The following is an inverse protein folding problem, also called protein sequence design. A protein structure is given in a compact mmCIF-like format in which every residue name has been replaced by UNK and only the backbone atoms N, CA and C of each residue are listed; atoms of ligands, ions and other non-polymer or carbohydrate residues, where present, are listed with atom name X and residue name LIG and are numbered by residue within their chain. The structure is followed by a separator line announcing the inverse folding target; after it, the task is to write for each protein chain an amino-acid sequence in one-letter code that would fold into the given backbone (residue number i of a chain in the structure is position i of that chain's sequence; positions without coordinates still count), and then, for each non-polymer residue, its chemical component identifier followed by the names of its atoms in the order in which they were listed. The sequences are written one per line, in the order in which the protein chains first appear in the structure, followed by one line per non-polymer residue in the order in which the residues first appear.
data_IF_279846125415
#
_entry.id   IF_279846125415
#
_cell.length_a   1.000
_cell.length_b   1.000
_cell.length_c   1.000
_cell.angle_alpha   90.00
_cell.angle_beta   90.00
_cell.angle_gamma   90.00
#
_symmetry.space_group_name_H-M   'P 1'
#
loop_
_entity.id
_entity.type
_entity.pdbx_description
1 polymer ?
2 non-polymer ?
3 non-polymer ?
4 water ?
#
# COMPACT_ATOMS: atom_id res chain seq x y z
N UNK A 1 7.34 -9.77 16.43
CA UNK A 1 7.05 -10.35 15.12
C UNK A 1 8.28 -10.84 14.41
N UNK A 2 9.30 -10.00 14.28
CA UNK A 2 10.42 -10.36 13.41
C UNK A 2 11.23 -11.56 13.91
N UNK A 3 11.28 -11.79 15.21
CA UNK A 3 12.03 -12.93 15.69
C UNK A 3 11.28 -14.23 15.41
N UNK A 4 9.95 -14.19 15.44
CA UNK A 4 9.13 -15.33 15.00
C UNK A 4 9.35 -15.62 13.51
N UNK A 5 9.35 -14.57 12.69
CA UNK A 5 9.72 -14.67 11.28
C UNK A 5 11.05 -15.38 11.12
N UNK A 6 12.02 -14.95 11.91
CA UNK A 6 13.36 -15.48 11.82
C UNK A 6 13.36 -16.96 12.16
N UNK A 7 12.55 -17.34 13.14
CA UNK A 7 12.44 -18.75 13.51
C UNK A 7 11.71 -19.57 12.44
N UNK A 8 10.57 -19.08 11.97
CA UNK A 8 9.83 -19.76 10.91
C UNK A 8 10.64 -19.88 9.62
N UNK A 9 11.46 -18.87 9.34
CA UNK A 9 12.31 -18.92 8.18
C UNK A 9 13.32 -20.09 8.26
N UNK A 10 13.71 -20.45 9.47
CA UNK A 10 14.64 -21.55 9.69
C UNK A 10 13.98 -22.92 9.67
N UNK A 11 12.79 -23.03 10.27
CA UNK A 11 12.23 -24.33 10.60
C UNK A 11 10.99 -24.77 9.79
N UNK A 12 10.09 -23.84 9.44
CA UNK A 12 9.11 -24.06 8.35
C UNK A 12 8.91 -22.78 7.57
N UNK A 13 9.60 -22.63 6.43
CA UNK A 13 9.34 -21.40 5.68
C UNK A 13 7.95 -21.47 5.05
N UNK A 14 7.41 -22.69 4.97
CA UNK A 14 6.08 -22.93 4.39
C UNK A 14 5.28 -23.76 5.39
N UNK A 15 4.28 -23.15 6.01
CA UNK A 15 3.73 -23.69 7.25
C UNK A 15 2.22 -23.79 7.30
N UNK A 16 1.73 -24.99 7.60
CA UNK A 16 0.30 -25.25 7.72
C UNK A 16 -0.12 -25.38 9.19
N UNK A 17 -1.05 -24.55 9.61
CA UNK A 17 -1.45 -24.50 11.00
C UNK A 17 -2.75 -25.27 11.18
N UNK A 18 -3.17 -25.99 10.14
CA UNK A 18 -4.45 -26.68 10.19
C UNK A 18 -5.62 -25.87 9.66
N UNK A 19 -5.36 -24.61 9.30
CA UNK A 19 -6.38 -23.72 8.76
C UNK A 19 -5.98 -23.20 7.41
N UNK A 20 -4.86 -22.49 7.39
CA UNK A 20 -4.31 -21.92 6.19
C UNK A 20 -2.79 -22.18 6.14
N UNK A 21 -2.20 -21.85 5.01
CA UNK A 21 -0.77 -21.95 4.83
C UNK A 21 -0.13 -20.57 4.98
N UNK A 22 1.11 -20.54 5.47
CA UNK A 22 1.82 -19.30 5.65
C UNK A 22 3.26 -19.44 5.17
N UNK A 23 3.71 -18.48 4.36
CA UNK A 23 5.02 -18.54 3.73
C UNK A 23 5.92 -17.45 4.29
N UNK A 24 7.16 -17.80 4.63
CA UNK A 24 8.01 -16.86 5.36
C UNK A 24 9.31 -16.52 4.65
N UNK A 25 9.73 -17.39 3.73
CA UNK A 25 11.00 -17.18 3.04
C UNK A 25 10.78 -16.35 1.80
N UNK A 26 11.85 -15.72 1.32
CA UNK A 26 11.78 -14.90 0.11
C UNK A 26 11.48 -15.70 -1.13
N UNK A 27 12.20 -16.81 -1.31
CA UNK A 27 12.07 -17.65 -2.50
C UNK A 27 10.65 -18.13 -2.72
N UNK A 28 10.00 -18.61 -1.67
CA UNK A 28 8.65 -19.13 -1.85
C UNK A 28 7.60 -18.03 -1.89
N UNK A 29 7.90 -16.87 -1.32
CA UNK A 29 6.97 -15.77 -1.35
C UNK A 29 6.92 -15.23 -2.77
N UNK A 30 8.10 -14.99 -3.34
CA UNK A 30 8.18 -14.49 -4.70
C UNK A 30 7.59 -15.50 -5.68
N UNK A 31 7.86 -16.78 -5.45
CA UNK A 31 7.29 -17.83 -6.29
C UNK A 31 5.77 -17.70 -6.31
N UNK A 32 5.17 -17.53 -5.13
CA UNK A 32 3.72 -17.47 -5.02
C UNK A 32 3.15 -16.25 -5.74
N UNK A 33 3.77 -15.09 -5.55
CA UNK A 33 3.24 -13.84 -6.09
C UNK A 33 3.28 -13.84 -7.61
N UNK A 34 4.28 -14.49 -8.17
CA UNK A 34 4.45 -14.53 -9.61
C UNK A 34 3.69 -15.67 -10.30
N UNK A 35 3.34 -16.71 -9.56
CA UNK A 35 2.61 -17.78 -10.20
C UNK A 35 1.11 -17.52 -10.11
N UNK A 36 0.66 -16.52 -10.87
CA UNK A 36 -0.73 -16.09 -10.81
C UNK A 36 -1.67 -17.19 -11.30
N UNK A 37 -1.15 -18.14 -12.05
CA UNK A 37 -2.05 -19.14 -12.64
C UNK A 37 -2.34 -20.28 -11.67
N UNK A 38 -1.46 -20.52 -10.71
CA UNK A 38 -1.75 -21.49 -9.65
C UNK A 38 -2.16 -20.80 -8.34
N UNK A 39 -1.64 -19.61 -8.09
CA UNK A 39 -2.05 -18.86 -6.91
C UNK A 39 -2.90 -17.66 -7.29
N UNK A 40 -4.21 -17.84 -7.19
CA UNK A 40 -5.18 -16.85 -7.64
C UNK A 40 -5.33 -15.68 -6.67
N UNK A 41 -5.71 -14.53 -7.23
CA UNK A 41 -6.07 -13.35 -6.47
C UNK A 41 -7.59 -13.18 -6.48
N UNK A 42 -8.29 -14.01 -7.24
CA UNK A 42 -9.73 -13.90 -7.25
C UNK A 42 -10.38 -14.50 -6.00
N UNK A 43 -10.39 -13.73 -4.92
CA UNK A 43 -10.92 -14.18 -3.64
C UNK A 43 -12.39 -13.77 -3.41
N UNK A 44 -12.96 -13.00 -4.32
CA UNK A 44 -14.27 -12.42 -4.10
C UNK A 44 -15.27 -12.85 -5.17
N UNK A 45 -14.90 -13.85 -5.96
CA UNK A 45 -15.72 -14.36 -7.05
C UNK A 45 -15.96 -13.34 -8.15
N UNK A 46 -14.94 -12.54 -8.46
CA UNK A 46 -15.04 -11.50 -9.48
C UNK A 46 -15.22 -12.12 -10.85
N UNK A 47 -14.39 -13.11 -11.18
CA UNK A 47 -14.48 -13.70 -12.51
C UNK A 47 -15.81 -14.41 -12.69
N UNK A 48 -16.16 -15.24 -11.71
CA UNK A 48 -17.40 -15.96 -11.77
C UNK A 48 -18.61 -15.04 -11.76
N UNK A 49 -18.46 -13.79 -11.30
CA UNK A 49 -19.61 -12.89 -11.26
C UNK A 49 -19.60 -11.84 -12.37
N UNK A 50 -18.52 -11.82 -13.15
CA UNK A 50 -18.28 -10.74 -14.10
C UNK A 50 -19.45 -10.51 -15.07
N UNK A 51 -19.90 -11.60 -15.68
CA UNK A 51 -20.94 -11.55 -16.70
C UNK A 51 -22.23 -10.96 -16.14
N UNK A 52 -22.60 -11.40 -14.94
CA UNK A 52 -23.83 -10.96 -14.33
C UNK A 52 -23.72 -9.55 -13.75
N UNK A 53 -22.51 -9.11 -13.47
CA UNK A 53 -22.33 -7.70 -13.18
C UNK A 53 -22.64 -6.88 -14.44
N UNK A 54 -22.12 -7.32 -15.58
CA UNK A 54 -22.20 -6.51 -16.80
C UNK A 54 -23.59 -6.55 -17.41
N UNK A 55 -24.31 -7.69 -17.29
CA UNK A 55 -25.64 -7.78 -17.89
C UNK A 55 -26.72 -7.39 -16.90
N UNK A 56 -26.31 -7.00 -15.70
CA UNK A 56 -27.23 -6.47 -14.72
C UNK A 56 -28.03 -7.48 -13.92
N UNK A 57 -27.73 -8.76 -14.04
CA UNK A 57 -28.41 -9.78 -13.24
C UNK A 57 -28.10 -9.54 -11.77
N UNK A 58 -26.86 -9.14 -11.48
CA UNK A 58 -26.46 -8.73 -10.15
C UNK A 58 -26.72 -7.25 -9.98
N UNK A 59 -27.64 -6.90 -9.08
CA UNK A 59 -28.09 -5.52 -9.00
C UNK A 59 -27.43 -4.79 -7.84
N UNK A 60 -27.07 -5.51 -6.79
CA UNK A 60 -26.49 -4.91 -5.59
C UNK A 60 -25.33 -5.73 -5.09
N UNK A 61 -24.20 -5.08 -4.85
CA UNK A 61 -23.05 -5.75 -4.23
C UNK A 61 -22.04 -4.73 -3.70
N UNK A 62 -21.03 -5.21 -2.99
CA UNK A 62 -19.98 -4.35 -2.49
C UNK A 62 -18.96 -4.02 -3.58
N UNK A 63 -18.98 -2.78 -4.09
CA UNK A 63 -18.18 -2.35 -5.24
C UNK A 63 -16.69 -2.68 -5.10
N UNK A 64 -16.17 -2.60 -3.88
CA UNK A 64 -14.72 -2.76 -3.74
C UNK A 64 -14.32 -4.23 -3.71
N UNK A 65 -15.28 -5.13 -3.85
CA UNK A 65 -14.96 -6.55 -4.01
C UNK A 65 -14.48 -6.82 -5.42
N UNK A 66 -14.87 -5.93 -6.34
CA UNK A 66 -14.62 -6.17 -7.75
C UNK A 66 -13.70 -5.13 -8.38
N UNK A 67 -12.40 -5.28 -8.12
CA UNK A 67 -11.36 -4.45 -8.71
C UNK A 67 -10.17 -5.29 -9.18
N UNK A 68 -9.19 -4.66 -9.83
CA UNK A 68 -8.01 -5.35 -10.32
C UNK A 68 -7.31 -6.14 -9.23
N UNK A 69 -7.36 -5.63 -8.01
CA UNK A 69 -6.72 -6.24 -6.85
C UNK A 69 -7.17 -7.70 -6.59
N UNK A 70 -8.44 -7.96 -6.84
CA UNK A 70 -9.00 -9.29 -6.65
C UNK A 70 -9.38 -9.94 -7.98
N UNK A 71 -8.44 -9.93 -8.91
CA UNK A 71 -8.73 -10.53 -10.20
C UNK A 71 -7.47 -11.15 -10.81
N UNK A 72 -7.71 -12.03 -11.77
CA UNK A 72 -6.66 -12.75 -12.47
C UNK A 72 -6.72 -12.30 -13.92
N UNK A 73 -5.65 -12.58 -14.69
CA UNK A 73 -5.67 -12.31 -16.12
C UNK A 73 -6.74 -13.16 -16.80
N UNK A 74 -7.37 -12.66 -17.87
CA UNK A 74 -7.14 -11.36 -18.51
C UNK A 74 -7.84 -10.18 -17.82
N UNK A 75 -8.91 -10.46 -17.09
CA UNK A 75 -9.69 -9.39 -16.46
C UNK A 75 -8.81 -8.36 -15.74
N UNK A 76 -7.89 -8.84 -14.94
CA UNK A 76 -6.93 -7.98 -14.27
C UNK A 76 -6.16 -7.05 -15.20
N UNK A 77 -5.59 -7.60 -16.26
CA UNK A 77 -4.79 -6.83 -17.19
C UNK A 77 -5.67 -5.77 -17.85
N UNK A 78 -6.87 -6.16 -18.22
CA UNK A 78 -7.76 -5.26 -18.92
C UNK A 78 -8.14 -4.12 -18.00
N UNK A 79 -8.38 -4.43 -16.73
CA UNK A 79 -8.71 -3.39 -15.77
C UNK A 79 -7.51 -2.47 -15.56
N UNK A 80 -6.34 -3.04 -15.33
CA UNK A 80 -5.21 -2.23 -14.95
C UNK A 80 -4.74 -1.37 -16.13
N UNK A 81 -4.99 -1.85 -17.34
CA UNK A 81 -4.50 -1.18 -18.52
C UNK A 81 -5.15 0.19 -18.69
N UNK A 82 -6.27 0.38 -17.99
CA UNK A 82 -6.98 1.65 -18.08
C UNK A 82 -6.31 2.80 -17.34
N UNK A 83 -5.38 2.51 -16.43
CA UNK A 83 -4.77 3.60 -15.67
C UNK A 83 -3.27 3.47 -15.49
N UNK A 84 -2.67 2.44 -16.06
CA UNK A 84 -1.25 2.16 -15.85
C UNK A 84 -0.36 3.29 -16.34
N UNK A 85 -0.79 4.01 -17.38
CA UNK A 85 0.06 5.05 -17.95
C UNK A 85 0.19 6.20 -16.97
N UNK A 86 -0.94 6.56 -16.36
CA UNK A 86 -1.05 7.64 -15.38
C UNK A 86 -0.12 7.49 -14.19
N UNK A 87 0.03 6.26 -13.71
CA UNK A 87 0.79 6.00 -12.50
C UNK A 87 2.21 5.55 -12.79
N UNK A 88 2.64 5.74 -14.03
CA UNK A 88 4.01 5.43 -14.40
C UNK A 88 4.90 6.57 -13.92
N UNK A 89 6.18 6.26 -13.61
CA UNK A 89 7.11 7.34 -13.22
C UNK A 89 7.24 8.45 -14.29
N UNK A 90 7.22 8.09 -15.57
CA UNK A 90 7.33 9.10 -16.63
C UNK A 90 6.23 10.12 -16.52
N UNK A 91 5.00 9.64 -16.31
CA UNK A 91 3.84 10.54 -16.30
C UNK A 91 3.68 11.27 -14.98
N UNK A 92 4.24 10.70 -13.91
CA UNK A 92 4.09 11.31 -12.60
C UNK A 92 5.08 12.45 -12.40
N UNK A 93 6.20 12.41 -13.14
CA UNK A 93 7.27 13.39 -12.95
C UNK A 93 6.77 14.82 -13.07
N UNK A 94 5.71 15.03 -13.85
CA UNK A 94 5.02 16.32 -13.92
C UNK A 94 4.63 16.87 -12.55
N UNK A 95 4.40 15.97 -11.60
CA UNK A 95 3.76 16.37 -10.37
C UNK A 95 4.73 16.85 -9.31
N UNK A 96 6.03 16.59 -9.55
CA UNK A 96 7.06 16.86 -8.56
C UNK A 96 6.96 18.24 -7.94
N UNK A 97 6.76 19.24 -8.77
CA UNK A 97 6.63 20.60 -8.27
C UNK A 97 5.42 20.73 -7.35
N UNK A 98 4.26 20.23 -7.77
CA UNK A 98 3.06 20.31 -6.94
C UNK A 98 3.21 19.57 -5.61
N UNK A 99 3.83 18.40 -5.69
CA UNK A 99 4.00 17.57 -4.51
C UNK A 99 4.88 18.32 -3.53
N UNK A 100 5.90 19.01 -4.06
CA UNK A 100 6.83 19.80 -3.26
C UNK A 100 6.25 21.08 -2.69
N UNK A 101 5.40 21.78 -3.44
CA UNK A 101 4.74 22.94 -2.90
C UNK A 101 3.88 22.51 -1.72
N UNK A 102 3.17 21.40 -1.93
CA UNK A 102 2.25 20.88 -0.95
C UNK A 102 2.98 20.46 0.33
N UNK A 103 4.10 19.78 0.15
CA UNK A 103 4.90 19.31 1.25
C UNK A 103 5.34 20.47 2.16
N UNK A 104 5.94 21.49 1.54
CA UNK A 104 6.52 22.57 2.31
C UNK A 104 5.41 23.37 2.97
N UNK A 105 4.30 23.51 2.27
CA UNK A 105 3.14 24.15 2.87
C UNK A 105 2.59 23.34 4.06
N UNK A 106 2.80 22.02 4.05
CA UNK A 106 2.37 21.19 5.16
C UNK A 106 3.39 21.26 6.30
N UNK A 107 4.66 21.36 5.93
CA UNK A 107 5.71 21.60 6.92
C UNK A 107 5.47 22.92 7.69
N UNK A 108 4.94 23.95 7.01
CA UNK A 108 4.72 25.25 7.64
C UNK A 108 3.78 25.16 8.83
N UNK A 109 2.80 24.28 8.75
CA UNK A 109 1.74 24.22 9.76
C UNK A 109 2.21 23.56 11.06
N UNK A 110 3.46 23.08 11.05
CA UNK A 110 4.01 22.32 12.16
C UNK A 110 4.57 23.20 13.25
N UNK A 111 4.21 22.88 14.48
CA UNK A 111 4.77 23.53 15.66
C UNK A 111 5.97 22.74 16.17
N UNK A 112 7.19 23.24 15.92
CA UNK A 112 8.42 22.49 16.22
C UNK A 112 8.56 22.19 17.72
N UNK A 113 7.89 22.98 18.54
CA UNK A 113 7.93 22.82 19.98
C UNK A 113 7.35 21.45 20.34
N UNK A 114 6.24 21.10 19.71
CA UNK A 114 5.61 19.80 19.86
C UNK A 114 4.50 19.67 18.83
N UNK A 115 4.60 18.66 17.98
CA UNK A 115 3.51 18.38 17.05
C UNK A 115 3.46 16.92 16.63
N UNK A 116 2.29 16.50 16.15
CA UNK A 116 2.09 15.16 15.59
C UNK A 116 2.29 15.23 14.07
N UNK A 117 3.38 14.63 13.58
CA UNK A 117 3.64 14.73 12.16
C UNK A 117 2.84 13.73 11.32
N UNK A 118 2.20 12.75 11.98
CA UNK A 118 1.22 11.93 11.27
C UNK A 118 0.06 12.84 10.91
N UNK A 119 -0.47 13.58 11.88
CA UNK A 119 -1.59 14.45 11.59
C UNK A 119 -1.22 15.63 10.64
N UNK A 120 -0.01 16.16 10.74
CA UNK A 120 0.32 17.40 10.04
C UNK A 120 0.91 17.15 8.64
N UNK A 121 1.64 16.06 8.49
CA UNK A 121 2.34 15.79 7.26
C UNK A 121 1.92 14.50 6.57
N UNK A 122 2.02 13.39 7.29
CA UNK A 122 1.96 12.06 6.70
C UNK A 122 0.57 11.66 6.21
N UNK A 123 -0.48 12.08 6.91
CA UNK A 123 -1.84 11.82 6.48
C UNK A 123 -2.33 12.73 5.34
N UNK A 124 -2.17 14.07 5.49
CA UNK A 124 -2.80 14.91 4.45
C UNK A 124 -2.10 14.85 3.09
N UNK A 125 -0.81 14.58 3.05
CA UNK A 125 -0.06 14.60 1.78
C UNK A 125 -0.54 13.56 0.74
N UNK A 126 -0.68 12.27 1.13
CA UNK A 126 -1.18 11.37 0.06
C UNK A 126 -2.59 11.71 -0.37
N UNK A 127 -3.40 12.24 0.54
CA UNK A 127 -4.77 12.60 0.20
C UNK A 127 -4.85 13.81 -0.73
N UNK A 128 -4.04 14.84 -0.48
CA UNK A 128 -4.06 16.03 -1.32
C UNK A 128 -3.62 15.63 -2.73
N UNK A 129 -2.57 14.83 -2.81
CA UNK A 129 -2.03 14.44 -4.11
C UNK A 129 -2.95 13.58 -4.96
N UNK A 130 -3.49 12.51 -4.40
CA UNK A 130 -4.38 11.66 -5.17
C UNK A 130 -5.62 12.45 -5.60
N UNK A 131 -6.04 13.41 -4.78
CA UNK A 131 -7.18 14.23 -5.14
C UNK A 131 -6.87 15.03 -6.38
N UNK A 132 -5.62 15.49 -6.45
CA UNK A 132 -5.16 16.29 -7.57
C UNK A 132 -5.11 15.43 -8.83
N UNK A 133 -4.53 14.24 -8.68
CA UNK A 133 -4.40 13.32 -9.78
C UNK A 133 -5.76 12.88 -10.34
N UNK A 134 -6.74 12.67 -9.48
CA UNK A 134 -8.02 12.12 -9.95
C UNK A 134 -9.07 13.19 -10.24
N UNK A 135 -8.74 14.44 -9.97
CA UNK A 135 -9.72 15.50 -10.15
C UNK A 135 -10.89 15.39 -9.21
N UNK A 136 -10.69 14.76 -8.06
CA UNK A 136 -11.78 14.58 -7.11
C UNK A 136 -11.55 15.43 -5.86
N UNK A 137 -12.34 16.49 -5.71
CA UNK A 137 -12.10 17.55 -4.73
C UNK A 137 -12.28 17.11 -3.29
N UNK A 138 -11.29 17.42 -2.46
CA UNK A 138 -11.41 17.23 -1.04
C UNK A 138 -12.35 18.31 -0.50
N UNK A 139 -13.64 17.96 -0.42
CA UNK A 139 -14.65 18.87 0.06
C UNK A 139 -14.66 18.94 1.57
N UNK A 140 -14.62 17.76 2.21
CA UNK A 140 -14.51 17.66 3.65
C UNK A 140 -13.25 16.89 4.03
N UNK A 141 -12.28 17.60 4.60
CA UNK A 141 -11.01 17.01 4.97
C UNK A 141 -11.19 15.85 5.94
N UNK A 142 -12.19 15.96 6.82
CA UNK A 142 -12.40 14.96 7.85
C UNK A 142 -13.02 13.69 7.29
N UNK A 143 -14.03 13.85 6.43
CA UNK A 143 -14.59 12.72 5.69
C UNK A 143 -13.50 11.93 4.95
N UNK A 144 -12.62 12.64 4.25
CA UNK A 144 -11.58 11.97 3.50
C UNK A 144 -10.62 11.19 4.35
N UNK A 145 -10.29 11.71 5.54
CA UNK A 145 -9.38 10.94 6.36
C UNK A 145 -10.17 9.77 6.99
N UNK A 146 -11.45 9.98 7.27
CA UNK A 146 -12.29 8.88 7.76
C UNK A 146 -12.47 7.79 6.71
N UNK A 147 -12.66 8.17 5.46
CA UNK A 147 -12.78 7.19 4.38
C UNK A 147 -11.46 6.41 4.25
N UNK A 148 -10.34 7.12 4.38
CA UNK A 148 -9.03 6.50 4.32
C UNK A 148 -8.84 5.47 5.40
N UNK A 149 -9.49 5.70 6.55
CA UNK A 149 -9.37 4.80 7.69
C UNK A 149 -10.22 3.53 7.58
N UNK A 150 -11.09 3.46 6.58
CA UNK A 150 -11.92 2.27 6.36
C UNK A 150 -11.08 1.10 5.84
N UNK A 151 -9.86 1.40 5.41
CA UNK A 151 -9.00 0.42 4.76
C UNK A 151 -8.37 -0.48 5.82
N UNK A 152 -8.67 -1.77 5.76
CA UNK A 152 -8.24 -2.70 6.82
C UNK A 152 -8.40 -4.16 6.42
N UNK A 153 -7.53 -5.01 6.94
CA UNK A 153 -7.72 -6.45 6.85
C UNK A 153 -9.08 -6.81 7.44
N UNK A 154 -9.82 -7.67 6.77
CA UNK A 154 -11.14 -8.05 7.23
C UNK A 154 -11.18 -9.54 7.45
N UNK A 155 -11.11 -9.97 8.71
CA UNK A 155 -11.36 -11.38 9.03
C UNK A 155 -12.86 -11.60 8.95
N UNK A 156 -13.31 -12.71 8.38
CA UNK A 156 -12.58 -13.47 7.40
C UNK A 156 -13.41 -13.25 6.13
N UNK A 157 -13.35 -12.04 5.60
CA UNK A 157 -13.88 -11.75 4.26
C UNK A 157 -12.68 -11.57 3.35
N UNK A 158 -12.06 -12.70 2.95
CA UNK A 158 -10.66 -12.81 2.50
C UNK A 158 -10.22 -11.85 1.39
N UNK A 159 -11.07 -11.57 0.42
CA UNK A 159 -10.69 -10.56 -0.55
C UNK A 159 -10.80 -9.12 -0.05
N UNK A 160 -11.64 -8.89 0.95
CA UNK A 160 -12.10 -7.55 1.29
C UNK A 160 -11.12 -6.73 2.15
N UNK A 161 -10.94 -5.47 1.79
CA UNK A 161 -10.06 -4.59 2.55
C UNK A 161 -10.72 -3.25 2.96
N UNK A 162 -12.03 -3.18 2.83
CA UNK A 162 -12.79 -2.00 3.25
C UNK A 162 -13.80 -2.34 4.33
N UNK A 163 -13.74 -1.59 5.42
CA UNK A 163 -14.79 -1.64 6.43
C UNK A 163 -16.04 -0.97 5.87
N UNK A 164 -17.19 -1.58 6.12
CA UNK A 164 -18.42 -1.09 5.51
C UNK A 164 -19.15 -0.12 6.46
N UNK A 165 -20.48 -0.09 6.41
CA UNK A 165 -21.21 0.83 7.27
C UNK A 165 -21.51 2.18 6.66
N UNK A 166 -22.00 3.10 7.49
CA UNK A 166 -22.48 4.40 7.02
C UNK A 166 -21.38 5.22 6.38
N UNK A 167 -20.16 5.17 6.92
CA UNK A 167 -19.07 5.95 6.33
C UNK A 167 -18.72 5.48 4.92
N UNK A 168 -18.82 4.17 4.69
CA UNK A 168 -18.61 3.59 3.37
C UNK A 168 -19.70 4.05 2.38
N UNK A 169 -20.95 4.03 2.83
CA UNK A 169 -22.06 4.50 1.98
C UNK A 169 -21.91 5.97 1.65
N UNK A 170 -21.34 6.74 2.58
CA UNK A 170 -21.06 8.13 2.32
C UNK A 170 -20.02 8.26 1.21
N UNK A 171 -19.02 7.37 1.22
CA UNK A 171 -17.98 7.39 0.21
C UNK A 171 -18.58 7.10 -1.17
N UNK A 172 -19.46 6.12 -1.24
CA UNK A 172 -20.15 5.80 -2.49
C UNK A 172 -20.97 6.99 -2.97
N UNK A 173 -21.61 7.67 -2.02
CA UNK A 173 -22.38 8.86 -2.36
C UNK A 173 -21.47 9.90 -2.96
N UNK A 174 -20.36 10.15 -2.28
CA UNK A 174 -19.41 11.14 -2.75
C UNK A 174 -18.97 10.78 -4.17
N UNK A 175 -18.60 9.53 -4.41
CA UNK A 175 -18.06 9.19 -5.72
C UNK A 175 -19.10 9.28 -6.85
N UNK A 176 -20.31 8.79 -6.62
CA UNK A 176 -21.40 8.99 -7.57
C UNK A 176 -21.54 10.48 -7.89
N UNK A 177 -21.43 11.31 -6.85
CA UNK A 177 -21.58 12.75 -7.00
C UNK A 177 -20.45 13.48 -7.72
N UNK A 178 -19.35 12.80 -8.06
CA UNK A 178 -18.24 13.52 -8.66
C UNK A 178 -17.65 12.78 -9.87
N UNK A 179 -18.25 11.66 -10.23
CA UNK A 179 -17.88 10.90 -11.43
C UNK A 179 -17.51 11.76 -12.62
N UNK A 180 -18.42 12.67 -12.95
CA UNK A 180 -18.36 13.37 -14.20
C UNK A 180 -17.40 14.55 -14.18
N UNK A 181 -16.96 14.94 -12.99
CA UNK A 181 -16.06 16.09 -12.86
C UNK A 181 -14.61 15.69 -12.80
N UNK A 182 -14.36 14.39 -12.90
CA UNK A 182 -13.03 13.87 -12.69
C UNK A 182 -12.04 14.18 -13.82
N UNK A 183 -10.79 13.89 -13.53
CA UNK A 183 -9.71 13.96 -14.49
C UNK A 183 -9.84 12.84 -15.53
N UNK A 184 -8.94 12.77 -16.50
CA UNK A 184 -9.15 11.84 -17.60
C UNK A 184 -9.20 10.35 -17.20
N UNK A 185 -8.39 9.94 -16.22
CA UNK A 185 -8.39 8.55 -15.74
C UNK A 185 -9.79 8.16 -15.30
N UNK A 186 -10.45 9.06 -14.59
CA UNK A 186 -11.81 8.81 -14.12
C UNK A 186 -12.74 8.68 -15.32
N UNK A 187 -12.56 9.53 -16.32
CA UNK A 187 -13.38 9.45 -17.54
C UNK A 187 -13.20 8.12 -18.28
N UNK A 188 -11.96 7.62 -18.38
CA UNK A 188 -11.74 6.28 -18.93
C UNK A 188 -12.64 5.26 -18.24
N UNK A 189 -12.60 5.25 -16.91
CA UNK A 189 -13.36 4.23 -16.19
C UNK A 189 -14.86 4.45 -16.33
N UNK A 190 -15.27 5.70 -16.20
CA UNK A 190 -16.69 6.02 -16.29
C UNK A 190 -17.30 5.68 -17.66
N UNK A 191 -16.48 5.79 -18.71
CA UNK A 191 -16.97 5.58 -20.06
C UNK A 191 -16.73 4.16 -20.55
N UNK A 192 -16.05 3.36 -19.75
CA UNK A 192 -15.78 1.97 -20.13
C UNK A 192 -17.05 1.15 -20.12
N UNK A 193 -16.95 -0.08 -20.57
CA UNK A 193 -18.06 -1.03 -20.50
C UNK A 193 -18.15 -1.78 -19.17
N UNK A 194 -17.45 -1.31 -18.14
CA UNK A 194 -17.59 -1.90 -16.80
C UNK A 194 -19.02 -1.75 -16.28
N UNK A 195 -19.40 -2.61 -15.34
CA UNK A 195 -20.64 -2.38 -14.63
C UNK A 195 -20.44 -1.21 -13.69
N UNK A 196 -21.54 -0.53 -13.35
CA UNK A 196 -21.49 0.59 -12.42
C UNK A 196 -20.84 0.18 -11.12
N UNK A 197 -21.21 -0.99 -10.62
CA UNK A 197 -20.54 -1.54 -9.42
C UNK A 197 -18.99 -1.57 -9.56
N UNK A 198 -18.49 -2.06 -10.70
CA UNK A 198 -17.06 -2.02 -10.97
C UNK A 198 -16.48 -0.62 -11.08
N UNK A 199 -17.21 0.27 -11.76
CA UNK A 199 -16.78 1.66 -11.87
C UNK A 199 -16.53 2.30 -10.49
N UNK A 200 -17.49 2.09 -9.58
CA UNK A 200 -17.37 2.57 -8.21
C UNK A 200 -16.18 1.95 -7.52
N UNK A 201 -16.08 0.63 -7.59
CA UNK A 201 -14.97 -0.07 -6.98
C UNK A 201 -13.63 0.45 -7.50
N UNK A 202 -13.52 0.63 -8.81
CA UNK A 202 -12.29 1.11 -9.41
C UNK A 202 -11.88 2.49 -8.86
N UNK A 203 -12.79 3.48 -8.92
CA UNK A 203 -12.50 4.81 -8.45
C UNK A 203 -12.15 4.82 -6.95
N UNK A 204 -13.02 4.19 -6.15
CA UNK A 204 -12.80 4.11 -4.71
C UNK A 204 -11.43 3.53 -4.43
N UNK A 205 -11.09 2.49 -5.18
CA UNK A 205 -9.78 1.88 -5.04
C UNK A 205 -8.67 2.90 -5.26
N UNK A 206 -8.67 3.59 -6.40
CA UNK A 206 -7.62 4.57 -6.69
C UNK A 206 -7.60 5.73 -5.70
N UNK A 207 -8.79 6.20 -5.34
CA UNK A 207 -8.94 7.37 -4.47
C UNK A 207 -8.46 7.15 -3.03
N UNK A 208 -8.69 5.95 -2.49
CA UNK A 208 -8.67 5.77 -1.04
C UNK A 208 -7.64 4.75 -0.59
N UNK A 209 -7.45 3.69 -1.39
CA UNK A 209 -6.74 2.51 -0.94
C UNK A 209 -5.27 2.75 -0.66
N UNK A 210 -4.70 3.79 -1.26
CA UNK A 210 -3.28 4.07 -1.15
C UNK A 210 -2.90 5.10 -0.09
N UNK A 211 -3.90 5.76 0.47
CA UNK A 211 -3.62 6.82 1.43
C UNK A 211 -2.87 6.35 2.67
N UNK A 212 -3.48 5.49 3.46
CA UNK A 212 -2.85 5.01 4.69
C UNK A 212 -1.51 4.29 4.48
N UNK A 213 -1.38 3.52 3.41
CA UNK A 213 -0.12 2.81 3.16
C UNK A 213 1.01 3.80 2.90
N UNK A 214 0.75 4.78 2.04
CA UNK A 214 1.73 5.83 1.76
C UNK A 214 2.02 6.64 3.03
N UNK A 215 0.97 6.96 3.77
CA UNK A 215 1.12 7.66 5.03
C UNK A 215 2.03 6.83 5.94
N UNK A 216 1.83 5.52 5.95
CA UNK A 216 2.66 4.67 6.79
C UNK A 216 4.13 4.67 6.35
N UNK A 217 4.37 4.72 5.04
CA UNK A 217 5.75 4.75 4.54
C UNK A 217 6.48 5.97 5.06
N UNK A 218 5.80 7.11 4.99
CA UNK A 218 6.37 8.36 5.47
C UNK A 218 6.71 8.27 6.95
N UNK A 219 5.71 7.95 7.78
CA UNK A 219 5.92 7.76 9.22
C UNK A 219 7.06 6.78 9.55
N UNK A 220 7.03 5.58 8.97
CA UNK A 220 8.07 4.59 9.26
C UNK A 220 9.47 5.07 8.91
N UNK A 221 9.56 5.91 7.88
CA UNK A 221 10.84 6.47 7.47
C UNK A 221 11.38 7.39 8.56
N UNK A 222 10.54 8.32 8.99
CA UNK A 222 10.84 9.22 10.09
C UNK A 222 11.35 8.47 11.31
N UNK A 223 10.60 7.46 11.71
CA UNK A 223 10.98 6.59 12.82
C UNK A 223 12.35 5.95 12.60
N UNK A 224 12.50 5.21 11.51
CA UNK A 224 13.73 4.47 11.25
C UNK A 224 14.97 5.34 11.14
N UNK A 225 14.83 6.52 10.54
CA UNK A 225 15.97 7.40 10.32
C UNK A 225 16.41 8.01 11.65
N UNK A 226 15.43 8.31 12.48
CA UNK A 226 15.65 8.88 13.81
C UNK A 226 16.28 7.87 14.75
N UNK A 227 15.68 6.69 14.85
CA UNK A 227 16.16 5.66 15.75
C UNK A 227 17.57 5.21 15.43
N UNK A 228 17.85 5.08 14.15
CA UNK A 228 19.14 4.55 13.77
C UNK A 228 20.10 5.69 13.44
N UNK A 229 19.63 6.91 13.64
CA UNK A 229 20.50 8.09 13.57
C UNK A 229 21.20 8.22 12.21
N UNK A 230 20.40 8.39 11.16
CA UNK A 230 20.91 8.34 9.80
C UNK A 230 20.57 9.61 9.06
N UNK A 231 19.84 10.51 9.73
CA UNK A 231 19.39 11.75 9.13
C UNK A 231 20.52 12.55 8.49
N UNK A 232 21.62 12.72 9.23
CA UNK A 232 22.74 13.50 8.73
C UNK A 232 23.35 12.79 7.54
N UNK A 233 23.66 11.52 7.73
CA UNK A 233 24.33 10.75 6.70
C UNK A 233 23.50 10.69 5.42
N UNK A 234 22.20 10.39 5.55
CA UNK A 234 21.30 10.35 4.40
C UNK A 234 21.33 11.69 3.67
N UNK A 235 21.33 12.77 4.44
CA UNK A 235 21.31 14.09 3.88
C UNK A 235 22.67 14.42 3.28
N UNK A 236 23.73 13.97 3.94
CA UNK A 236 25.08 14.34 3.50
C UNK A 236 25.54 13.47 2.35
N UNK A 237 25.24 12.17 2.42
CA UNK A 237 25.65 11.27 1.36
C UNK A 237 24.57 11.16 0.29
N UNK A 238 23.53 11.98 0.41
CA UNK A 238 22.38 11.96 -0.50
C UNK A 238 21.80 10.55 -0.73
N UNK A 239 21.28 9.93 0.33
CA UNK A 239 20.85 8.55 0.24
C UNK A 239 19.33 8.34 0.17
N UNK A 240 18.59 9.45 0.06
CA UNK A 240 17.14 9.41 -0.02
C UNK A 240 16.57 8.19 -0.75
N UNK A 241 16.90 8.03 -2.01
CA UNK A 241 16.42 6.93 -2.82
C UNK A 241 16.61 5.59 -2.14
N UNK A 242 17.86 5.26 -1.86
CA UNK A 242 18.18 3.96 -1.34
C UNK A 242 17.71 3.80 0.11
N UNK A 243 17.61 4.93 0.82
CA UNK A 243 17.17 4.93 2.21
C UNK A 243 15.68 4.57 2.28
N UNK A 244 14.88 5.29 1.49
CA UNK A 244 13.45 5.02 1.35
C UNK A 244 13.19 3.56 1.00
N UNK A 245 13.99 3.02 0.10
CA UNK A 245 13.85 1.62 -0.25
C UNK A 245 14.18 0.73 0.94
N UNK A 246 15.13 1.15 1.76
CA UNK A 246 15.48 0.35 2.91
C UNK A 246 14.38 0.45 3.95
N UNK A 247 13.79 1.64 4.08
CA UNK A 247 12.59 1.80 4.89
C UNK A 247 11.52 0.82 4.42
N UNK A 248 11.28 0.80 3.12
CA UNK A 248 10.27 -0.09 2.55
C UNK A 248 10.58 -1.55 2.90
N UNK A 249 11.84 -1.94 2.75
CA UNK A 249 12.22 -3.32 3.07
C UNK A 249 12.07 -3.62 4.57
N UNK A 250 12.63 -2.73 5.39
CA UNK A 250 12.72 -2.94 6.84
C UNK A 250 11.34 -2.77 7.53
N UNK A 251 10.63 -1.71 7.16
CA UNK A 251 9.33 -1.42 7.75
C UNK A 251 8.20 -1.38 6.73
N UNK A 252 7.87 -2.53 6.12
CA UNK A 252 6.85 -2.54 5.05
C UNK A 252 5.49 -2.10 5.57
N UNK A 253 4.85 -1.11 4.91
CA UNK A 253 3.51 -0.67 5.26
C UNK A 253 2.44 -1.74 5.06
N UNK A 254 2.67 -2.66 4.14
CA UNK A 254 1.82 -3.84 4.00
C UNK A 254 2.63 -5.07 4.40
N UNK A 255 2.20 -5.74 5.47
CA UNK A 255 3.00 -6.81 6.09
C UNK A 255 2.93 -8.11 5.31
N UNK A 256 1.86 -8.27 4.56
CA UNK A 256 1.54 -9.56 3.98
C UNK A 256 0.39 -9.45 2.98
N UNK A 257 0.23 -10.51 2.19
CA UNK A 257 -0.86 -10.60 1.27
C UNK A 257 -1.27 -12.08 1.22
N UNK A 258 -2.34 -12.39 0.51
CA UNK A 258 -2.85 -13.75 0.48
C UNK A 258 -3.27 -14.18 -0.94
N UNK A 259 -3.21 -15.49 -1.21
CA UNK A 259 -3.70 -16.07 -2.45
C UNK A 259 -4.53 -17.33 -2.15
N UNK A 260 -5.29 -17.78 -3.13
CA UNK A 260 -5.99 -19.06 -3.03
C UNK A 260 -5.58 -19.95 -4.20
N UNK A 261 -5.26 -21.21 -3.91
CA UNK A 261 -4.75 -22.14 -4.92
C UNK A 261 -5.84 -22.58 -5.89
N UNK A 262 -5.51 -22.63 -7.18
CA UNK A 262 -6.48 -23.00 -8.20
C UNK A 262 -6.42 -24.50 -8.43
N UNK A 263 -5.31 -25.08 -8.01
CA UNK A 263 -5.07 -26.50 -8.18
C UNK A 263 -4.07 -26.95 -7.15
N UNK A 264 -4.06 -28.24 -6.86
CA UNK A 264 -3.05 -28.81 -5.97
C UNK A 264 -1.68 -28.45 -6.53
N UNK A 265 -0.82 -27.86 -5.68
CA UNK A 265 0.52 -27.43 -6.10
C UNK A 265 1.57 -27.73 -5.04
N UNK A 266 2.82 -27.63 -5.45
CA UNK A 266 3.96 -27.98 -4.62
C UNK A 266 4.77 -26.73 -4.32
N UNK A 267 4.97 -26.44 -3.05
CA UNK A 267 5.76 -25.29 -2.67
C UNK A 267 6.78 -25.76 -1.63
N UNK A 268 8.06 -25.70 -2.00
CA UNK A 268 9.09 -26.30 -1.19
C UNK A 268 8.85 -27.79 -1.03
N UNK A 269 8.95 -28.27 0.20
CA UNK A 269 8.75 -29.68 0.50
C UNK A 269 7.27 -30.00 0.64
N UNK A 270 6.45 -28.95 0.65
CA UNK A 270 5.05 -29.10 1.00
C UNK A 270 4.16 -29.22 -0.24
N UNK A 271 3.04 -29.89 -0.05
CA UNK A 271 2.05 -30.04 -1.09
C UNK A 271 0.78 -29.38 -0.62
N UNK A 272 0.34 -28.36 -1.35
CA UNK A 272 -0.81 -27.58 -0.95
C UNK A 272 -2.00 -27.96 -1.78
N UNK A 273 -3.07 -28.40 -1.10
CA UNK A 273 -4.29 -28.77 -1.79
C UNK A 273 -4.89 -27.58 -2.53
N UNK A 274 -5.88 -27.88 -3.35
CA UNK A 274 -6.55 -26.85 -4.14
C UNK A 274 -7.63 -26.19 -3.27
N UNK A 275 -7.84 -24.89 -3.45
CA UNK A 275 -8.81 -24.14 -2.65
C UNK A 275 -8.29 -23.72 -1.28
N UNK A 276 -6.99 -23.74 -1.10
CA UNK A 276 -6.37 -23.39 0.18
C UNK A 276 -5.86 -21.96 0.14
N UNK A 277 -6.01 -21.25 1.26
CA UNK A 277 -5.45 -19.91 1.35
C UNK A 277 -4.00 -19.95 1.69
N UNK A 278 -3.25 -19.10 1.02
CA UNK A 278 -1.82 -19.02 1.23
C UNK A 278 -1.46 -17.60 1.57
N UNK A 279 -1.05 -17.42 2.82
CA UNK A 279 -0.69 -16.14 3.33
C UNK A 279 0.80 -15.98 3.17
N UNK A 280 1.19 -14.87 2.57
CA UNK A 280 2.56 -14.70 2.17
C UNK A 280 3.14 -13.49 2.91
N UNK A 281 4.10 -13.77 3.78
CA UNK A 281 4.59 -12.75 4.71
C UNK A 281 5.72 -11.91 4.12
N UNK A 282 5.32 -10.85 3.41
CA UNK A 282 6.22 -9.87 2.81
C UNK A 282 7.32 -9.41 3.77
N UNK A 283 6.91 -9.05 4.97
CA UNK A 283 7.83 -8.51 5.97
C UNK A 283 8.95 -9.50 6.33
N UNK A 284 8.62 -10.78 6.34
CA UNK A 284 9.58 -11.83 6.67
C UNK A 284 10.51 -12.09 5.51
N UNK A 285 9.93 -12.09 4.31
CA UNK A 285 10.70 -12.35 3.11
C UNK A 285 11.68 -11.20 2.91
N UNK A 286 11.31 -9.99 3.32
CA UNK A 286 12.19 -8.83 3.21
C UNK A 286 13.44 -8.91 4.08
N UNK A 287 13.56 -9.94 4.90
CA UNK A 287 14.72 -10.09 5.78
C UNK A 287 15.37 -11.46 5.65
N UNK A 288 15.08 -12.13 4.53
CA UNK A 288 15.68 -13.43 4.22
C UNK A 288 17.18 -13.29 3.99
N UNK A 289 18.00 -13.92 4.84
CA UNK A 289 19.47 -13.77 4.75
C UNK A 289 20.02 -14.25 3.41
N UNK A 290 19.32 -15.20 2.79
CA UNK A 290 19.67 -15.69 1.47
C UNK A 290 19.72 -14.59 0.43
N UNK A 291 18.93 -13.55 0.64
CA UNK A 291 18.77 -12.49 -0.34
C UNK A 291 19.33 -11.20 0.22
N UNK A 292 19.16 -11.01 1.53
CA UNK A 292 19.63 -9.77 2.13
C UNK A 292 20.70 -10.08 3.16
N UNK A 293 21.91 -9.61 2.89
CA UNK A 293 23.01 -9.80 3.81
C UNK A 293 22.81 -8.88 5.00
N UNK A 294 23.05 -9.40 6.20
CA UNK A 294 22.79 -8.64 7.44
C UNK A 294 21.35 -8.14 7.43
N UNK A 295 20.42 -9.06 7.17
CA UNK A 295 19.05 -8.71 6.89
C UNK A 295 18.31 -8.08 8.03
N UNK A 296 18.84 -8.20 9.24
CA UNK A 296 18.19 -7.60 10.37
C UNK A 296 18.75 -6.21 10.67
N UNK A 297 19.73 -5.77 9.88
CA UNK A 297 20.27 -4.43 10.04
C UNK A 297 19.71 -3.50 8.98
N UNK A 298 19.49 -2.25 9.37
CA UNK A 298 19.04 -1.18 8.49
C UNK A 298 20.24 -0.51 7.85
N UNK A 299 20.51 -0.86 6.59
CA UNK A 299 21.58 -0.24 5.85
C UNK A 299 21.02 0.78 4.88
N UNK A 300 21.23 2.09 5.17
CA UNK A 300 20.56 3.18 4.46
C UNK A 300 20.94 3.26 2.99
N UNK A 301 21.99 2.55 2.60
CA UNK A 301 22.41 2.56 1.20
C UNK A 301 22.48 1.14 0.69
N UNK A 302 21.68 0.27 1.31
CA UNK A 302 21.63 -1.13 0.94
C UNK A 302 21.50 -1.31 -0.57
N UNK A 303 22.21 -2.31 -1.08
CA UNK A 303 22.29 -2.56 -2.51
C UNK A 303 23.00 -3.88 -2.73
N UNK A 304 22.29 -4.86 -3.33
CA UNK A 304 20.97 -4.72 -3.94
C UNK A 304 19.83 -4.73 -2.91
N UNK A 305 18.66 -4.25 -3.33
CA UNK A 305 17.48 -4.26 -2.46
C UNK A 305 16.22 -4.68 -3.21
N UNK A 306 16.14 -5.96 -3.62
CA UNK A 306 14.99 -6.47 -4.36
C UNK A 306 13.81 -6.84 -3.44
N UNK A 307 13.33 -5.87 -2.66
CA UNK A 307 12.36 -6.16 -1.61
C UNK A 307 10.95 -6.38 -2.18
N UNK A 308 10.04 -6.89 -1.36
CA UNK A 308 8.74 -7.29 -1.87
C UNK A 308 7.59 -6.41 -1.37
N UNK A 309 7.92 -5.21 -0.92
CA UNK A 309 6.95 -4.38 -0.19
C UNK A 309 5.82 -3.81 -1.07
N UNK A 310 6.06 -3.77 -2.38
CA UNK A 310 5.01 -3.49 -3.35
C UNK A 310 4.51 -4.75 -4.07
N UNK A 311 4.88 -5.91 -3.54
CA UNK A 311 4.55 -7.18 -4.18
C UNK A 311 5.46 -7.55 -5.33
N UNK A 312 4.98 -8.40 -6.22
CA UNK A 312 5.83 -8.93 -7.29
C UNK A 312 4.97 -9.54 -8.36
N UNK A 313 5.32 -9.32 -9.62
CA UNK A 313 4.54 -9.88 -10.71
C UNK A 313 3.42 -8.97 -11.18
N UNK A 314 2.30 -9.55 -11.62
CA UNK A 314 1.31 -8.75 -12.33
C UNK A 314 0.55 -7.81 -11.40
N UNK A 315 0.61 -8.04 -10.09
CA UNK A 315 -0.12 -7.19 -9.17
C UNK A 315 0.78 -6.14 -8.51
N UNK A 316 2.05 -6.15 -8.90
CA UNK A 316 3.02 -5.18 -8.37
C UNK A 316 2.42 -3.77 -8.27
N UNK A 317 2.34 -3.28 -7.04
CA UNK A 317 1.58 -2.07 -6.69
C UNK A 317 1.55 -1.00 -7.78
N UNK A 318 0.34 -0.70 -8.21
CA UNK A 318 0.08 0.37 -9.17
C UNK A 318 0.56 1.72 -8.64
N UNK A 319 0.53 1.91 -7.32
CA UNK A 319 0.92 3.16 -6.73
C UNK A 319 2.40 3.28 -6.36
N UNK A 320 3.19 2.25 -6.66
CA UNK A 320 4.58 2.26 -6.22
C UNK A 320 5.36 3.49 -6.71
N UNK A 321 5.24 3.85 -8.02
CA UNK A 321 5.98 5.06 -8.42
C UNK A 321 5.48 6.28 -7.66
N UNK A 322 4.18 6.40 -7.53
CA UNK A 322 3.59 7.50 -6.78
C UNK A 322 4.05 7.53 -5.32
N UNK A 323 3.93 6.40 -4.61
CA UNK A 323 4.36 6.33 -3.19
C UNK A 323 5.84 6.65 -3.01
N UNK A 324 6.68 6.09 -3.87
CA UNK A 324 8.12 6.41 -3.82
C UNK A 324 8.38 7.91 -3.99
N UNK A 325 7.68 8.52 -4.95
CA UNK A 325 7.85 9.93 -5.23
C UNK A 325 7.44 10.81 -4.05
N UNK A 326 6.22 10.63 -3.57
CA UNK A 326 5.71 11.39 -2.43
C UNK A 326 6.61 11.26 -1.21
N UNK A 327 7.06 10.04 -0.97
CA UNK A 327 7.88 9.76 0.18
C UNK A 327 9.22 10.45 0.04
N UNK A 328 9.86 10.24 -1.12
CA UNK A 328 11.12 10.88 -1.45
C UNK A 328 11.05 12.38 -1.17
N UNK A 329 10.07 13.06 -1.75
CA UNK A 329 9.92 14.49 -1.55
C UNK A 329 9.67 14.84 -0.07
N UNK A 330 8.76 14.12 0.57
CA UNK A 330 8.40 14.39 1.96
C UNK A 330 9.64 14.37 2.84
N UNK A 331 10.40 13.30 2.74
CA UNK A 331 11.62 13.14 3.50
C UNK A 331 12.61 14.27 3.19
N UNK A 332 12.95 14.44 1.92
CA UNK A 332 13.85 15.49 1.45
C UNK A 332 13.55 16.86 2.05
N UNK A 333 12.34 17.35 1.82
CA UNK A 333 11.93 18.63 2.39
C UNK A 333 12.05 18.61 3.91
N UNK A 334 11.71 17.48 4.52
CA UNK A 334 11.73 17.38 5.97
C UNK A 334 13.15 17.44 6.51
N UNK A 335 14.04 16.65 5.90
CA UNK A 335 15.43 16.61 6.31
C UNK A 335 16.13 17.94 6.09
N UNK A 336 15.69 18.69 5.08
CA UNK A 336 16.22 20.03 4.83
C UNK A 336 15.63 21.02 5.82
N UNK A 337 14.37 20.83 6.18
CA UNK A 337 13.68 21.79 7.03
C UNK A 337 14.13 21.78 8.51
N UNK A 338 14.49 20.61 9.06
CA UNK A 338 14.80 20.51 10.49
C UNK A 338 16.16 19.87 10.72
N UNK A 339 16.79 20.17 11.87
CA UNK A 339 18.13 19.64 12.17
C UNK A 339 18.11 18.60 13.28
N UNK A 340 17.22 18.81 14.24
CA UNK A 340 17.22 18.00 15.44
C UNK A 340 15.83 17.43 15.58
N UNK A 341 15.74 16.16 15.91
CA UNK A 341 14.44 15.56 16.12
C UNK A 341 14.49 14.68 17.35
N UNK A 342 13.53 14.86 18.23
CA UNK A 342 13.37 13.92 19.33
C UNK A 342 11.93 13.40 19.35
N UNK A 343 11.79 12.12 19.65
CA UNK A 343 10.49 11.44 19.58
C UNK A 343 9.85 11.39 20.96
N UNK A 344 8.72 12.07 21.11
CA UNK A 344 8.10 12.23 22.42
C UNK A 344 7.09 11.16 22.75
N UNK A 345 6.38 10.69 21.74
CA UNK A 345 5.31 9.71 21.93
C UNK A 345 4.95 9.06 20.61
N UNK A 346 4.57 7.78 20.68
CA UNK A 346 4.11 7.07 19.49
C UNK A 346 2.84 6.25 19.79
N UNK A 347 1.95 6.18 18.81
CA UNK A 347 0.85 5.23 18.82
C UNK A 347 0.81 4.51 17.47
N UNK A 348 1.01 3.20 17.49
CA UNK A 348 0.99 2.38 16.28
C UNK A 348 -0.42 2.13 15.74
N UNK A 349 -0.48 1.90 14.43
CA UNK A 349 -1.64 1.26 13.83
C UNK A 349 -1.73 -0.15 14.45
N UNK A 350 -2.90 -0.48 15.00
CA UNK A 350 -2.93 -1.65 15.89
C UNK A 350 -3.19 -3.01 15.23
N UNK A 351 -3.57 -3.05 13.96
CA UNK A 351 -3.96 -4.34 13.40
C UNK A 351 -2.88 -5.03 12.57
N UNK A 352 -3.29 -6.06 11.83
CA UNK A 352 -2.37 -7.12 11.46
C UNK A 352 -1.65 -6.94 10.11
N UNK A 353 -2.30 -6.32 9.14
CA UNK A 353 -1.68 -6.22 7.83
C UNK A 353 -0.99 -4.89 7.63
N UNK A 354 -1.72 -3.81 7.93
CA UNK A 354 -1.18 -2.45 7.85
C UNK A 354 -0.22 -2.14 8.99
N UNK A 355 0.92 -1.57 8.64
CA UNK A 355 2.01 -1.38 9.57
C UNK A 355 2.55 0.08 9.54
N UNK A 356 2.12 0.87 10.53
CA UNK A 356 2.44 2.29 10.64
C UNK A 356 2.02 2.92 11.96
N UNK A 357 1.72 4.22 11.92
CA UNK A 357 1.57 5.03 13.14
C UNK A 357 0.36 5.95 13.06
N UNK A 358 -0.48 5.89 14.09
CA UNK A 358 -1.61 6.80 14.17
C UNK A 358 -1.17 8.15 14.72
N UNK A 359 -0.16 8.14 15.57
CA UNK A 359 0.36 9.37 16.15
C UNK A 359 1.87 9.28 16.32
N UNK A 360 2.55 10.33 15.90
CA UNK A 360 4.00 10.40 16.00
C UNK A 360 4.35 11.81 16.45
N UNK A 361 4.54 11.96 17.76
CA UNK A 361 4.76 13.27 18.33
C UNK A 361 6.25 13.56 18.46
N UNK A 362 6.67 14.68 17.89
CA UNK A 362 8.08 15.04 17.85
C UNK A 362 8.33 16.45 18.38
N UNK A 363 9.57 16.69 18.77
CA UNK A 363 10.08 18.05 18.94
C UNK A 363 11.25 18.20 17.97
N UNK A 364 11.18 19.26 17.17
CA UNK A 364 12.13 19.52 16.10
C UNK A 364 12.74 20.87 16.34
N UNK A 365 14.00 21.10 16.00
CA UNK A 365 14.39 22.49 16.08
C UNK A 365 14.46 23.04 14.66
N UNK A 366 14.13 24.33 14.61
CA UNK A 366 13.43 24.97 13.52
C UNK A 366 14.14 25.01 12.16
N UNK A 367 15.37 25.52 12.14
CA UNK A 367 16.11 25.74 10.89
C UNK A 367 15.22 26.40 9.82
#
# INVERSE_FOLDING_TARGET
MYDWFSEMRKKDPVYYDGNIWQVFSYRYTKEVLNNFSKFSSDLTGYHERLEDLRNGKIRFDIPTRYTMLTSDPPLHDELRSMSADIFSPQKLQTLETFIRETTRSLLDSIDPREDDIVKKLAVPLPIIVISKILGLPIEDKEKFKEWSDLVAFRLGKPGEIFELGKKYLELIGYVKDHLNSGTEVVSRVVNSNLSDIEKLGYIILLLIAGNETTTNLISNSVIDFTRFNLWQRIREENLYLKAIEEALRYSPPVMRTVRKTKERVKLGDQTIEEGEYVRVWIASANRDEEVFHDGEKFIPDRNPNPHLSFGSGIHLCLGAPLARLEARIAIEEFSKRFRHIEILDTEKVPNEVLNGYKRLVVRLKSNE
#
